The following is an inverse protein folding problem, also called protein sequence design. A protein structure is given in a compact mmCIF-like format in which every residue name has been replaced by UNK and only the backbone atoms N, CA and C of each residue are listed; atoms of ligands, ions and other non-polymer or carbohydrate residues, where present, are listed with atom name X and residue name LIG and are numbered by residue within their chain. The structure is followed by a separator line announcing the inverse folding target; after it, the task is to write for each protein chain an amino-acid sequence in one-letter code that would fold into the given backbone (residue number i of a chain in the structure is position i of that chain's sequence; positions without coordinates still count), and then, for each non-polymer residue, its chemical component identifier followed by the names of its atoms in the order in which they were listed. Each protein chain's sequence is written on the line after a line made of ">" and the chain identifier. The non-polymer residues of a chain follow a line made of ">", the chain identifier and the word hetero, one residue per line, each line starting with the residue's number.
data_IF_386098752481
#
_entry.id   IF_386098752481
#
_cell.length_a   1.000
_cell.length_b   1.000
_cell.length_c   1.000
_cell.angle_alpha   90.00
_cell.angle_beta   90.00
_cell.angle_gamma   90.00
#
_symmetry.space_group_name_H-M   'P 1'
#
loop_
_entity.id
_entity.type
_entity.pdbx_description
1 polymer ?
#
# COMPACT_ATOMS: atom_id res chain seq x y z
N UNK A 1 -22.87 8.30 -36.11
CA UNK A 1 -21.13 8.80 -35.59
C UNK A 1 -21.91 9.38 -34.13
N UNK A 2 -20.36 9.32 -33.67
CA UNK A 2 -20.61 8.61 -32.07
C UNK A 2 -21.06 10.46 -31.41
N UNK A 3 -21.60 9.65 -29.95
CA UNK A 3 -21.93 10.44 -29.21
C UNK A 3 -20.91 10.59 -27.97
N UNK A 4 -19.85 11.62 -28.26
CA UNK A 4 -19.38 12.14 -27.17
C UNK A 4 -19.33 12.73 -26.70
N UNK A 5 -19.86 11.75 -25.19
CA UNK A 5 -19.87 12.43 -23.55
C UNK A 5 -18.75 13.39 -23.45
N UNK A 6 -18.98 14.92 -22.97
CA UNK A 6 -18.26 15.26 -22.70
C UNK A 6 -18.31 15.45 -21.25
N UNK A 7 -17.45 15.03 -20.86
CA UNK A 7 -16.87 14.95 -19.85
C UNK A 7 -16.56 16.10 -19.16
N UNK A 8 -17.31 16.98 -18.15
CA UNK A 8 -17.21 18.27 -17.78
C UNK A 8 -16.15 18.06 -16.63
N UNK A 9 -15.22 19.19 -16.75
CA UNK A 9 -14.49 19.06 -15.55
C UNK A 9 -15.02 19.30 -14.01
N UNK A 10 -14.60 19.03 -13.39
CA UNK A 10 -15.19 18.67 -11.83
C UNK A 10 -15.00 20.20 -11.55
N UNK A 11 -16.38 21.19 -11.47
CA UNK A 11 -16.56 22.42 -10.96
C UNK A 11 -16.16 22.57 -9.74
N UNK A 12 -14.93 22.62 -9.16
CA UNK A 12 -14.80 23.25 -7.78
C UNK A 12 -15.73 24.36 -7.42
N UNK A 13 -16.97 23.87 -6.65
CA UNK A 13 -17.45 25.13 -5.90
C UNK A 13 -17.13 26.07 -5.69
N UNK A 14 -17.61 27.49 -5.47
CA UNK A 14 -16.94 29.02 -5.83
C UNK A 14 -16.83 29.02 -3.70
N UNK A 15 -17.39 28.13 -2.87
CA UNK A 15 -17.63 27.92 -1.47
C UNK A 15 -16.39 27.49 -0.99
N UNK A 16 -15.04 26.44 -2.23
CA UNK A 16 -14.09 26.19 -1.27
C UNK A 16 -13.12 27.64 -1.64
N UNK A 17 -13.09 28.68 -2.01
CA UNK A 17 -11.99 29.14 -2.33
C UNK A 17 -11.71 30.60 -0.81
N UNK A 18 -12.80 30.66 0.01
CA UNK A 18 -12.81 31.50 1.39
C UNK A 18 -12.19 31.17 2.03
N UNK A 19 -11.42 30.13 2.71
CA UNK A 19 -10.37 30.17 3.85
C UNK A 19 -8.86 29.88 3.12
N UNK A 20 -8.69 30.64 2.41
CA UNK A 20 -7.24 31.07 1.95
C UNK A 20 -6.43 31.73 3.22
N UNK A 21 -6.08 30.40 3.67
CA UNK A 21 -4.46 30.90 4.75
C UNK A 21 -4.02 29.97 4.43
N UNK A 22 -2.49 29.88 4.21
CA UNK A 22 -2.01 28.99 4.55
C UNK A 22 -1.52 27.47 4.25
N UNK A 23 -1.56 27.39 3.04
CA UNK A 23 -0.97 26.05 2.10
C UNK A 23 0.44 26.19 0.94
N UNK A 24 1.35 27.27 1.60
CA UNK A 24 2.87 27.34 1.43
C UNK A 24 3.67 27.01 2.06
N UNK A 25 3.39 25.73 2.24
CA UNK A 25 4.40 24.53 2.65
C UNK A 25 4.41 23.34 1.74
N UNK A 26 4.23 23.46 0.39
CA UNK A 26 4.66 22.29 -0.51
C UNK A 26 6.29 21.91 -0.05
N UNK A 27 6.01 21.03 1.10
CA UNK A 27 7.75 20.48 1.94
C UNK A 27 7.75 19.56 0.46
N UNK A 28 8.77 19.91 -0.01
CA UNK A 28 9.80 19.12 -1.04
C UNK A 28 10.02 17.78 -0.65
N UNK A 29 9.20 16.28 -1.28
CA UNK A 29 9.77 15.45 -0.69
C UNK A 29 11.00 15.15 -0.83
N UNK A 30 11.50 15.04 0.11
CA UNK A 30 13.35 14.93 -0.08
C UNK A 30 13.45 13.50 -0.98
N UNK A 31 14.28 13.14 -1.01
CA UNK A 31 14.75 11.99 -1.27
C UNK A 31 14.56 10.85 -0.73
N UNK A 32 15.06 11.23 0.39
CA UNK A 32 15.27 10.32 1.58
C UNK A 32 13.83 10.00 2.34
N UNK A 33 12.93 10.91 2.36
CA UNK A 33 11.61 10.92 2.63
C UNK A 33 10.67 9.85 1.52
N UNK A 34 10.84 9.94 0.27
CA UNK A 34 10.78 8.85 -0.65
C UNK A 34 10.90 7.52 -0.31
N UNK A 35 12.55 7.03 -0.28
CA UNK A 35 13.22 5.88 -0.19
C UNK A 35 12.46 5.34 1.35
N UNK A 36 12.28 6.09 2.71
CA UNK A 36 11.64 5.69 3.44
C UNK A 36 9.77 5.14 3.22
N UNK A 37 9.56 6.16 2.51
CA UNK A 37 8.47 5.90 2.43
C UNK A 37 8.19 4.07 1.42
N UNK A 38 9.00 4.24 0.21
CA UNK A 38 9.02 3.01 -0.23
C UNK A 38 9.68 1.87 0.78
N UNK A 39 10.40 1.85 1.57
CA UNK A 39 10.56 0.96 2.56
C UNK A 39 9.19 0.86 3.34
N UNK A 40 8.76 1.44 4.15
CA UNK A 40 7.37 2.05 4.44
C UNK A 40 6.23 0.64 4.16
N UNK A 41 6.41 1.01 2.45
CA UNK A 41 5.26 0.49 1.82
C UNK A 41 5.32 -0.79 1.42
N UNK A 42 6.67 -1.56 1.57
CA UNK A 42 7.46 -2.79 0.97
C UNK A 42 7.29 -3.63 2.62
N UNK A 43 7.51 -2.82 3.92
CA UNK A 43 7.27 -3.72 5.10
C UNK A 43 5.82 -4.00 5.27
N UNK A 44 4.83 -2.94 4.97
CA UNK A 44 3.11 -2.69 4.82
C UNK A 44 2.96 -4.21 3.93
N UNK A 45 3.61 -4.55 3.37
CA UNK A 45 3.28 -5.57 1.63
C UNK A 45 3.67 -6.77 2.34
N UNK A 46 4.62 -6.60 2.96
CA UNK A 46 5.65 -8.08 3.71
C UNK A 46 4.12 -8.49 4.87
N UNK A 47 3.96 -7.78 5.75
CA UNK A 47 3.56 -7.76 6.79
C UNK A 47 1.57 -8.21 6.48
N UNK A 48 1.67 -7.74 5.40
CA UNK A 48 0.18 -7.82 4.54
C UNK A 48 0.35 -9.44 4.24
N UNK A 49 1.12 -10.00 3.21
CA UNK A 49 1.29 -11.28 2.75
C UNK A 49 1.31 -12.36 3.70
N UNK A 50 2.33 -11.90 5.04
CA UNK A 50 2.24 -12.68 6.14
C UNK A 50 1.17 -13.41 6.59
N UNK A 51 0.17 -12.18 6.99
CA UNK A 51 -1.15 -12.76 7.49
C UNK A 51 -2.31 -13.57 6.42
N UNK A 52 -1.94 -13.07 5.61
CA UNK A 52 -2.98 -13.97 4.36
C UNK A 52 -2.48 -15.39 4.18
N UNK A 53 -0.82 -15.38 4.43
CA UNK A 53 -0.46 -17.03 4.49
C UNK A 53 -1.08 -17.56 5.71
N UNK A 54 -0.79 -16.99 6.52
CA UNK A 54 -1.49 -17.68 7.84
C UNK A 54 -3.10 -17.78 7.85
N UNK A 55 -3.91 -16.69 7.43
CA UNK A 55 -5.11 -17.04 6.95
C UNK A 55 -5.17 -18.05 5.85
N UNK A 56 -4.81 -18.34 4.68
CA UNK A 56 -4.78 -19.50 3.73
C UNK A 56 -4.16 -20.47 4.71
N UNK A 57 -3.53 -21.11 5.27
CA UNK A 57 -3.06 -22.12 5.62
C UNK A 57 -4.25 -22.56 6.85
N UNK A 58 -4.57 -22.01 7.60
CA UNK A 58 -5.99 -22.07 8.75
C UNK A 58 -7.35 -22.55 7.81
N UNK A 59 -7.49 -21.91 7.06
CA UNK A 59 -8.76 -22.44 6.03
C UNK A 59 -8.61 -23.42 5.26
N UNK A 60 -7.23 -24.26 4.84
CA UNK A 60 -7.35 -25.28 4.24
C UNK A 60 -6.86 -26.64 4.87
N UNK A 61 -7.29 -26.46 5.98
CA UNK A 61 -7.17 -27.71 7.18
C UNK A 61 -6.45 -28.47 6.74
N UNK A 62 -5.54 -28.19 6.51
CA UNK A 62 -4.25 -29.57 5.29
C UNK A 62 -4.04 -30.49 6.45
N UNK A 63 -3.86 -30.58 7.97
CA UNK A 63 -3.38 -31.22 9.26
C UNK A 63 -3.84 -30.48 10.24
N UNK A 64 -4.35 -31.16 11.09
CA UNK A 64 -3.91 -31.22 12.70
C UNK A 64 -1.76 -30.82 13.11
N UNK A 65 -2.00 -29.29 12.69
CA UNK A 65 -0.17 -29.56 13.28
C UNK A 65 -0.10 -29.08 14.53
N UNK A 66 1.14 -29.77 14.73
CA UNK A 66 1.44 -29.50 16.04
C UNK A 66 2.24 -28.29 16.58
N UNK A 67 2.00 -27.65 17.81
CA UNK A 67 3.03 -26.19 18.17
C UNK A 67 4.67 -26.04 17.24
N UNK A 68 5.26 -27.17 17.15
CA UNK A 68 5.93 -27.16 16.33
C UNK A 68 6.64 -26.88 14.97
N UNK A 69 5.58 -27.56 14.48
CA UNK A 69 5.28 -27.63 12.78
C UNK A 69 4.68 -25.89 12.93
N UNK A 70 3.59 -25.43 13.37
CA UNK A 70 2.80 -24.13 13.71
C UNK A 70 3.95 -22.86 13.30
N UNK A 71 5.02 -22.80 14.61
CA UNK A 71 6.08 -22.44 14.79
C UNK A 71 6.83 -22.21 13.40
N UNK A 72 7.38 -23.48 13.10
CA UNK A 72 8.39 -24.01 12.32
C UNK A 72 7.98 -22.69 10.92
N UNK A 73 6.50 -23.22 10.40
CA UNK A 73 5.63 -22.30 9.40
C UNK A 73 5.50 -20.89 9.35
N UNK A 74 5.28 -20.46 10.33
CA UNK A 74 5.47 -19.12 11.05
C UNK A 74 6.35 -18.49 10.11
N UNK A 75 7.72 -18.86 11.03
CA UNK A 75 8.95 -18.30 10.17
C UNK A 75 8.97 -18.53 8.82
N UNK A 76 8.86 -19.55 7.99
CA UNK A 76 8.31 -19.46 6.68
C UNK A 76 7.58 -18.70 5.82
N UNK A 77 6.46 -18.64 6.40
CA UNK A 77 5.38 -17.19 6.24
C UNK A 77 6.47 -16.28 5.92
N UNK A 78 7.10 -15.41 6.88
CA UNK A 78 7.64 -14.41 7.34
C UNK A 78 8.50 -14.17 6.28
N UNK A 79 9.79 -14.80 5.98
CA UNK A 79 10.54 -15.22 4.93
C UNK A 79 9.88 -15.10 3.67
N UNK A 80 8.75 -15.82 3.44
CA UNK A 80 8.38 -16.12 1.91
C UNK A 80 7.52 -14.58 1.80
N UNK A 81 7.31 -13.84 2.86
CA UNK A 81 6.52 -12.36 2.94
C UNK A 81 7.40 -11.46 2.61
N UNK A 82 8.26 -11.25 2.91
CA UNK A 82 9.52 -10.18 2.92
C UNK A 82 9.79 -10.43 1.61
N UNK A 83 10.22 -12.12 0.92
CA UNK A 83 10.88 -12.12 0.21
C UNK A 83 9.63 -11.64 -1.21
N UNK A 84 8.77 -11.65 -1.16
CA UNK A 84 7.55 -11.64 -1.53
C UNK A 84 7.56 -10.23 -1.88
N UNK A 85 7.30 -9.27 -0.84
CA UNK A 85 7.34 -7.67 -0.74
C UNK A 85 8.42 -7.12 -1.40
N UNK A 86 9.62 -7.80 -1.49
CA UNK A 86 11.37 -7.27 -1.80
C UNK A 86 11.25 -7.36 -3.47
N UNK A 87 10.82 -8.42 -3.64
CA UNK A 87 11.17 -8.50 -5.81
C UNK A 87 9.51 -7.98 -6.57
N UNK A 88 8.78 -8.56 -6.63
CA UNK A 88 7.47 -8.42 -7.23
C UNK A 88 5.91 -9.27 -6.28
N UNK A 89 5.76 -8.58 -5.20
CA UNK A 89 4.50 -8.77 -4.55
C UNK A 89 3.51 -8.81 -5.05
N UNK A 90 2.23 -8.56 -4.57
CA UNK A 90 0.73 -8.49 -5.29
C UNK A 90 0.68 -7.00 -5.79
N UNK A 91 1.24 -5.77 -5.75
CA UNK A 91 0.67 -4.79 -5.97
C UNK A 91 1.19 -3.57 -5.04
N UNK A 92 0.67 -4.14 -3.80
CA UNK A 92 0.39 -2.94 -2.66
C UNK A 92 1.60 -2.03 -2.34
N UNK A 93 2.43 -2.77 -2.41
CA UNK A 93 3.78 -1.05 -3.05
C UNK A 93 3.65 -0.25 -3.49
N UNK A 94 3.80 -0.59 -4.72
CA UNK A 94 3.81 -0.10 -6.12
C UNK A 94 2.35 1.33 -6.05
N UNK A 95 1.20 0.63 -5.68
CA UNK A 95 -0.06 1.29 -5.50
C UNK A 95 0.06 2.54 -4.11
N UNK A 96 0.85 2.15 -3.14
CA UNK A 96 0.87 3.18 -2.12
C UNK A 96 1.95 3.84 -2.71
N UNK A 97 2.81 4.10 -3.89
CA UNK A 97 4.41 4.58 -3.89
C UNK A 97 3.63 5.52 -5.01
N UNK A 98 2.69 4.85 -5.74
CA UNK A 98 1.58 6.19 -6.68
C UNK A 98 0.67 7.27 -5.97
N UNK A 99 -0.07 6.77 -4.81
CA UNK A 99 -0.78 7.49 -4.43
C UNK A 99 0.10 8.45 -3.77
N UNK A 100 0.93 7.94 -2.89
CA UNK A 100 1.98 9.29 -2.46
C UNK A 100 2.29 9.93 -3.46
N UNK A 101 2.96 10.10 -4.74
CA UNK A 101 3.36 10.89 -5.75
C UNK A 101 2.34 11.67 -6.28
N UNK A 102 1.22 11.34 -6.32
CA UNK A 102 0.04 11.88 -6.86
C UNK A 102 -0.50 13.07 -5.62
N UNK A 103 0.30 12.79 -4.28
CA UNK A 103 -0.40 13.79 -3.42
C UNK A 103 -1.55 14.01 -2.69
N UNK A 104 -1.93 12.16 -3.09
CA UNK A 104 -3.29 12.04 -1.99
C UNK A 104 -2.98 11.75 -0.56
N UNK A 105 -1.80 11.19 -0.47
CA UNK A 105 -1.35 11.07 1.13
C UNK A 105 -0.75 12.48 1.33
N UNK A 106 -1.31 12.37 2.68
CA UNK A 106 -0.36 13.80 3.96
C UNK A 106 0.25 13.13 4.49
N UNK A 107 1.80 12.88 4.60
CA UNK A 107 2.33 12.37 5.99
C UNK A 107 3.09 13.31 6.82
#
# INVERSE_FOLDING_TARGET
>A
MSDILKLTKPMIGPDLVKHGQDITNVREISKNDQEKFEKIAEDFEALFLFNMLKELDKTTKLSEKGYMEETYMSVIYDKVSQFLAKNKGIGIKEMLMRYSERGDIKI
#
